data_IF_057730549063
#
_entry.id   IF_057730549063
#
_cell.length_a   1.000
_cell.length_b   1.000
_cell.length_c   1.000
_cell.angle_alpha   90.00
_cell.angle_beta   90.00
_cell.angle_gamma   90.00
#
_symmetry.space_group_name_H-M   'P 1'
#
loop_
_entity.id
_entity.type
_entity.pdbx_description
1 polymer ?
#
# COMPACT_ATOMS: atom_id res chain seq x y z
N UNK A 1 -25.54 -8.89 3.70
CA UNK A 1 -25.28 -9.39 2.28
C UNK A 1 -23.90 -8.64 2.05
N UNK A 2 -22.77 -9.79 2.54
CA UNK A 2 -21.29 -9.81 1.64
C UNK A 2 -21.01 -9.34 0.69
N UNK A 3 -21.03 -7.48 0.25
CA UNK A 3 -20.26 -7.19 -1.08
C UNK A 3 -18.97 -7.59 -0.87
N UNK A 4 -18.87 -8.47 -2.23
CA UNK A 4 -17.61 -9.04 -3.17
C UNK A 4 -16.87 -7.80 -2.99
N UNK A 5 -15.49 -7.92 -2.02
CA UNK A 5 -14.14 -7.06 -2.37
C UNK A 5 -13.92 -6.65 -3.72
N UNK A 6 -13.94 -5.99 -4.21
CA UNK A 6 -13.54 -5.54 -5.27
C UNK A 6 -11.99 -5.36 -5.30
N UNK A 7 -11.31 -6.78 -6.17
CA UNK A 7 -9.81 -7.34 -6.17
C UNK A 7 -9.04 -6.56 -6.98
N UNK A 8 -8.74 -5.03 -6.38
CA UNK A 8 -7.42 -4.85 -7.84
C UNK A 8 -6.29 -5.47 -7.72
N UNK A 9 -6.25 -6.30 -9.19
CA UNK A 9 -4.98 -7.28 -9.84
C UNK A 9 -5.07 -6.83 -11.12
N UNK A 10 -3.75 -5.83 -11.49
CA UNK A 10 -2.92 -5.68 -12.87
C UNK A 10 -1.83 -6.30 -13.20
N UNK A 11 -2.56 -7.14 -14.03
CA UNK A 11 -0.78 -7.97 -14.39
C UNK A 11 -0.21 -7.37 -15.96
N UNK A 12 0.79 -7.39 -15.88
CA UNK A 12 2.08 -7.20 -16.89
C UNK A 12 3.33 -7.67 -17.20
N UNK A 13 3.24 -8.88 -18.09
CA UNK A 13 4.37 -9.58 -17.64
C UNK A 13 4.72 -9.86 -16.48
N UNK A 14 6.25 -9.94 -15.72
CA UNK A 14 6.32 -9.75 -14.38
C UNK A 14 5.85 -8.62 -12.94
N UNK A 15 5.32 -7.57 -13.84
CA UNK A 15 4.32 -6.62 -13.15
C UNK A 15 2.99 -6.84 -12.75
N UNK A 16 2.88 -6.82 -11.33
CA UNK A 16 1.90 -6.85 -10.78
C UNK A 16 1.49 -5.66 -9.56
N UNK A 17 0.27 -4.94 -10.00
CA UNK A 17 -0.40 -3.97 -9.19
C UNK A 17 -1.99 -5.04 -8.45
N UNK A 18 -1.60 -4.76 -7.30
CA UNK A 18 -2.44 -5.10 -6.41
C UNK A 18 -2.48 -5.02 -4.72
N UNK A 19 -4.27 -4.74 -4.28
CA UNK A 19 -4.56 -4.49 -3.54
C UNK A 19 -3.62 -4.59 -2.10
N UNK A 20 -3.17 -3.56 -1.13
CA UNK A 20 -2.13 -3.73 -0.19
C UNK A 20 -3.17 -4.91 0.21
N UNK A 21 -2.34 -5.25 1.41
CA UNK A 21 -2.97 -6.88 2.22
C UNK A 21 -2.01 -6.53 3.62
N UNK A 22 -2.83 -7.10 4.63
CA UNK A 22 -1.97 -7.11 5.97
C UNK A 22 -0.47 -7.61 6.09
N UNK A 23 0.10 -8.18 5.10
CA UNK A 23 0.94 -8.96 4.65
C UNK A 23 1.96 -7.96 4.19
N UNK A 24 1.88 -7.03 3.83
CA UNK A 24 2.00 -5.59 3.14
C UNK A 24 2.68 -4.63 4.50
N UNK A 25 2.02 -4.38 5.50
CA UNK A 25 2.18 -3.15 6.11
C UNK A 25 3.36 -3.16 7.21
N UNK A 26 3.99 -4.14 7.39
CA UNK A 26 5.60 -4.02 7.72
C UNK A 26 6.12 -3.52 6.55
N UNK A 27 6.13 -3.76 5.36
CA UNK A 27 6.99 -3.04 4.58
C UNK A 27 6.64 -1.76 3.97
N UNK A 28 5.14 -1.58 4.12
CA UNK A 28 4.28 -0.19 4.14
C UNK A 28 5.43 0.62 5.29
N UNK A 29 5.02 0.08 6.60
CA UNK A 29 5.92 0.74 7.43
C UNK A 29 7.43 0.94 7.30
N UNK A 30 8.33 0.42 6.98
CA UNK A 30 9.51 0.72 6.61
C UNK A 30 9.78 1.90 5.35
N UNK A 31 8.90 1.99 4.86
CA UNK A 31 9.07 2.70 3.51
C UNK A 31 8.46 4.23 3.87
N UNK A 32 7.14 4.10 4.65
CA UNK A 32 6.85 5.32 5.15
C UNK A 32 7.35 6.11 6.56
N UNK A 33 8.28 5.28 7.29
CA UNK A 33 9.18 5.90 8.43
C UNK A 33 10.60 6.36 7.85
N UNK A 34 10.61 5.80 6.58
CA UNK A 34 12.27 6.70 6.20
C UNK A 34 11.94 7.27 5.40
N UNK A 35 12.55 8.66 6.45
CA UNK A 35 12.38 9.58 5.47
C UNK A 35 12.78 10.49 4.37
N UNK A 36 13.89 9.30 3.96
CA UNK A 36 15.17 9.32 2.61
C UNK A 36 13.70 9.25 1.56
N UNK A 37 12.65 7.92 2.06
CA UNK A 37 11.80 7.36 0.98
C UNK A 37 10.98 8.15 0.68
N UNK A 38 10.58 9.18 2.13
CA UNK A 38 9.19 9.74 1.63
C UNK A 38 9.05 11.19 1.57
N UNK A 39 10.58 11.77 1.93
CA UNK A 39 10.78 13.36 1.54
C UNK A 39 10.65 13.98 0.09
N UNK A 40 10.14 12.92 -1.28
CA UNK A 40 9.17 13.62 -2.46
C UNK A 40 8.11 13.55 -2.06
N UNK A 41 7.22 13.10 -1.07
CA UNK A 41 5.92 12.90 -0.26
C UNK A 41 6.06 14.32 0.85
N UNK A 42 6.92 14.99 1.05
CA UNK A 42 7.08 16.04 1.96
C UNK A 42 7.26 15.32 3.10
N UNK A 43 7.45 14.60 3.63
CA UNK A 43 7.58 14.08 4.90
C UNK A 43 9.21 13.46 5.23
N UNK A 44 10.07 14.22 5.42
CA UNK A 44 11.73 14.08 5.40
C UNK A 44 12.09 13.28 6.80
N UNK A 45 11.25 13.33 7.80
CA UNK A 45 11.32 12.68 8.64
C UNK A 45 10.49 10.70 8.79
N UNK A 46 10.02 11.06 7.89
CA UNK A 46 8.91 9.80 7.76
C UNK A 46 7.48 10.17 8.48
N UNK A 47 6.58 9.19 8.46
CA UNK A 47 5.32 9.32 9.29
C UNK A 47 5.33 8.43 10.61
N UNK A 48 5.93 7.98 10.90
CA UNK A 48 6.45 7.58 12.40
C UNK A 48 5.22 6.33 12.60
N UNK A 49 4.75 5.86 11.90
CA UNK A 49 3.18 4.89 11.96
C UNK A 49 4.07 3.64 11.94
N UNK A 50 3.11 2.74 13.01
CA UNK A 50 3.39 1.15 13.03
C UNK A 50 2.27 0.29 11.86
N UNK A 51 3.08 -0.82 11.56
CA UNK A 51 2.36 -1.58 10.91
C UNK A 51 0.71 -2.20 11.21
N UNK A 52 0.12 -2.00 12.84
CA UNK A 52 -1.18 -2.08 13.43
C UNK A 52 -1.27 -0.87 12.91
N UNK A 53 -1.14 0.13 12.86
CA UNK A 53 -2.03 1.35 12.44
C UNK A 53 -2.54 1.51 10.68
N UNK A 54 -1.27 0.76 10.26
CA UNK A 54 -1.69 0.45 8.59
C UNK A 54 -2.77 -0.42 8.28
N UNK A 55 -2.70 -1.17 9.18
CA UNK A 55 -3.61 -2.65 8.65
C UNK A 55 -4.90 -2.11 9.25
N UNK A 56 -5.09 -1.13 10.07
CA UNK A 56 -6.44 -0.94 10.36
C UNK A 56 -6.42 0.19 8.75
N UNK A 57 -5.72 1.03 9.04
CA UNK A 57 -6.21 2.11 7.69
C UNK A 57 -6.31 1.36 5.97
N UNK A 58 -5.70 0.28 6.00
CA UNK A 58 -6.21 -0.75 4.65
C UNK A 58 -7.84 -1.58 5.07
N UNK A 59 -7.91 -2.00 6.22
CA UNK A 59 -9.29 -2.38 6.25
C UNK A 59 -10.27 -1.47 6.25
N UNK A 60 -10.11 -0.41 6.04
CA UNK A 60 -10.98 0.83 5.81
C UNK A 60 -10.57 1.36 4.34
N UNK A 61 -9.74 0.48 3.66
CA UNK A 61 -9.81 1.46 2.28
C UNK A 61 -11.10 0.85 1.72
N UNK A 62 -11.85 1.55 0.36
CA UNK A 62 -12.94 1.23 -0.32
C UNK A 62 -12.59 2.36 -1.78
N UNK A 63 -13.55 1.62 -3.05
CA UNK A 63 -13.41 2.12 -4.25
C UNK A 63 -14.36 3.35 -3.96
N UNK A 64 -14.86 3.88 -2.87
CA UNK A 64 -15.55 5.35 -3.12
C UNK A 64 -14.44 6.79 -2.36
N UNK A 65 -13.41 5.67 -1.30
CA UNK A 65 -12.88 6.74 -0.55
C UNK A 65 -11.31 7.07 -1.20
N UNK A 66 -10.64 5.38 -1.25
CA UNK A 66 -9.27 5.30 -1.77
C UNK A 66 -8.70 3.88 -1.43
N UNK A 67 -7.84 3.93 -2.13
CA UNK A 67 -7.61 2.43 -2.43
C UNK A 67 -6.34 2.38 -1.98
N UNK A 68 -5.25 1.78 -1.13
CA UNK A 68 -4.17 1.53 -1.58
C UNK A 68 -3.33 0.35 -2.39
N UNK A 69 -2.77 0.50 -3.21
CA UNK A 69 -2.44 -0.64 -3.64
C UNK A 69 -0.66 -1.11 -3.70
N UNK A 70 0.16 -2.27 -4.03
CA UNK A 70 1.30 -2.75 -4.01
C UNK A 70 1.48 -2.93 -5.34
N UNK A 71 2.52 -2.22 -5.82
CA UNK A 71 3.28 -2.46 -6.93
C UNK A 71 4.49 -3.52 -7.00
N UNK A 72 4.04 -5.07 -7.47
CA UNK A 72 5.12 -5.70 -7.40
C UNK A 72 6.24 -5.88 -8.94
N UNK A 73 7.46 -6.64 -8.87
CA UNK A 73 8.31 -7.16 -9.94
C UNK A 73 8.63 -8.34 -9.12
N UNK A 74 8.72 -9.23 -10.23
CA UNK A 74 9.03 -10.46 -9.99
C UNK A 74 8.66 -11.17 -8.52
N UNK A 75 7.68 -11.09 -8.01
CA UNK A 75 7.17 -10.99 -6.61
C UNK A 75 7.34 -10.22 -5.26
N UNK A 76 8.46 -9.13 -5.90
CA UNK A 76 9.30 -8.48 -4.87
C UNK A 76 8.36 -7.18 -4.91
N UNK A 77 8.05 -6.74 -3.68
CA UNK A 77 7.28 -5.61 -3.42
C UNK A 77 8.39 -4.44 -3.30
N UNK A 78 8.01 -3.80 -4.90
CA UNK A 78 8.86 -2.38 -5.47
C UNK A 78 8.18 -0.86 -5.33
N UNK A 79 7.09 -0.87 -4.55
CA UNK A 79 6.21 0.28 -4.46
C UNK A 79 4.94 0.51 -4.23
N UNK A 80 4.18 1.31 -4.27
CA UNK A 80 3.08 1.58 -3.76
C UNK A 80 2.23 2.52 -4.34
N UNK A 81 1.22 2.98 -4.66
CA UNK A 81 0.21 3.87 -5.08
C UNK A 81 -1.39 3.92 -4.00
N UNK A 82 -1.53 5.34 -4.31
CA UNK A 82 -3.25 5.30 -3.84
C UNK A 82 -4.14 5.73 -5.30
N UNK A 83 -5.17 4.97 -4.96
CA UNK A 83 -6.15 5.36 -5.70
C UNK A 83 -7.20 6.13 -5.28
N UNK A 84 -7.87 6.78 -6.18
CA UNK A 84 -8.99 7.97 -5.53
C UNK A 84 -10.21 7.88 -6.20
#
# INVERSE_FOLDING_TARGET
>A
MQRKREEMNIKYNQLCIRNAEKKDCEQLAVWWNDGTVMAHAGFPNGLGTSAAEIEKQIADDSDETRRRLIIEYNDVRIGEMSFY
#
